data_IF_566904885733
#
_entry.id   IF_566904885733
#
_cell.length_a   1.000
_cell.length_b   1.000
_cell.length_c   1.000
_cell.angle_alpha   90.00
_cell.angle_beta   90.00
_cell.angle_gamma   90.00
#
_symmetry.space_group_name_H-M   'P 1'
#
loop_
_entity.id
_entity.type
_entity.pdbx_description
1 polymer ?
#
# COMPACT_ATOMS: atom_id res chain seq x y z
N UNK A 1 64.72 40.74 9.97
CA UNK A 1 63.78 40.50 10.69
C UNK A 1 62.75 41.49 11.18
N UNK A 2 61.07 40.93 10.36
CA UNK A 2 60.08 41.03 10.37
C UNK A 2 59.20 40.67 11.10
N UNK A 3 58.34 40.84 12.14
CA UNK A 3 57.69 39.76 12.85
C UNK A 3 56.19 39.68 12.15
N UNK A 4 55.86 39.17 11.80
CA UNK A 4 53.92 38.91 11.36
C UNK A 4 53.75 38.12 12.45
N UNK A 5 53.12 38.93 13.39
CA UNK A 5 51.71 38.21 14.52
C UNK A 5 50.81 38.03 13.91
N UNK A 6 50.65 36.71 12.94
CA UNK A 6 49.06 35.96 13.13
C UNK A 6 48.71 35.84 14.26
N UNK A 7 47.18 36.77 14.54
CA UNK A 7 46.68 36.69 15.95
C UNK A 7 45.66 35.53 15.00
N UNK A 8 45.47 34.41 15.72
CA UNK A 8 45.24 33.02 15.38
C UNK A 8 43.74 33.15 16.56
N UNK A 9 42.55 34.00 16.32
CA UNK A 9 41.47 33.66 16.29
C UNK A 9 40.54 32.83 16.32
N UNK A 10 40.85 31.83 17.08
CA UNK A 10 39.89 30.75 17.26
C UNK A 10 38.54 30.59 17.91
N UNK A 11 37.79 31.32 17.09
CA UNK A 11 36.29 31.51 17.90
C UNK A 11 35.53 29.89 17.62
N UNK A 12 35.91 29.20 18.33
CA UNK A 12 35.04 28.25 19.01
C UNK A 12 33.70 28.43 18.59
N UNK A 13 33.24 27.80 17.88
CA UNK A 13 31.57 28.14 17.61
C UNK A 13 31.19 26.89 18.30
N UNK A 14 30.18 26.71 19.02
CA UNK A 14 29.73 25.63 19.98
C UNK A 14 28.99 24.81 19.00
N UNK A 15 29.58 23.46 18.59
CA UNK A 15 29.06 22.72 17.82
C UNK A 15 27.72 22.24 18.51
N UNK A 16 26.18 22.72 18.24
CA UNK A 16 25.07 22.03 18.68
C UNK A 16 25.21 20.42 18.67
N UNK A 17 25.09 19.61 19.53
CA UNK A 17 25.42 18.45 19.61
C UNK A 17 24.71 17.49 18.68
N UNK A 18 25.38 17.14 17.51
CA UNK A 18 24.69 16.66 16.74
C UNK A 18 24.67 15.22 16.53
N UNK A 19 25.09 14.41 17.83
CA UNK A 19 24.62 13.03 18.15
C UNK A 19 23.33 12.67 19.04
N UNK A 20 22.71 14.15 19.13
CA UNK A 20 21.36 13.80 19.97
C UNK A 20 20.43 13.74 18.46
N UNK A 21 19.84 14.34 17.52
CA UNK A 21 19.20 13.93 16.65
C UNK A 21 19.73 12.61 16.25
N UNK A 22 20.57 11.85 15.93
CA UNK A 22 20.82 10.35 15.34
C UNK A 22 20.30 9.84 16.35
N UNK A 23 20.51 9.88 17.55
CA UNK A 23 20.39 8.73 18.57
C UNK A 23 18.33 8.99 18.59
N UNK A 24 17.92 10.13 18.53
CA UNK A 24 16.56 10.16 18.16
C UNK A 24 15.81 9.20 16.79
N UNK A 25 16.72 9.88 15.98
CA UNK A 25 16.38 8.39 14.42
C UNK A 25 16.43 7.28 14.63
N UNK A 26 17.43 6.59 15.08
CA UNK A 26 17.52 5.47 15.55
C UNK A 26 16.78 4.71 16.29
N UNK A 27 16.33 5.43 17.48
CA UNK A 27 15.14 5.14 18.60
C UNK A 27 13.79 5.08 17.05
N UNK A 28 13.22 5.89 16.58
CA UNK A 28 11.96 5.53 15.92
C UNK A 28 12.20 5.05 14.74
N UNK A 29 13.33 4.71 13.96
CA UNK A 29 13.52 3.45 13.29
C UNK A 29 13.50 2.41 13.87
N UNK A 30 14.18 2.45 15.16
CA UNK A 30 13.94 0.90 15.41
C UNK A 30 12.57 0.25 16.10
N UNK A 31 11.63 1.52 16.50
CA UNK A 31 10.46 1.46 16.57
C UNK A 31 10.06 0.82 15.47
N UNK A 32 9.92 1.32 14.25
CA UNK A 32 9.40 1.07 12.92
C UNK A 32 9.50 -0.07 12.78
N UNK A 33 11.07 -0.53 12.62
CA UNK A 33 11.80 -2.15 12.36
C UNK A 33 10.83 -2.92 13.24
N UNK A 34 10.73 -2.83 14.49
CA UNK A 34 9.46 -3.94 15.48
C UNK A 34 8.47 -3.83 14.75
N UNK A 35 7.78 -2.89 15.02
CA UNK A 35 6.28 -2.49 14.55
C UNK A 35 5.93 -3.42 13.07
N UNK A 36 7.60 -3.28 11.89
CA UNK A 36 7.08 -3.68 10.87
C UNK A 36 7.25 -4.88 10.94
N UNK A 37 8.17 -5.87 11.80
CA UNK A 37 8.08 -7.21 12.25
C UNK A 37 7.09 -7.85 12.21
N UNK A 38 5.90 -6.82 13.51
CA UNK A 38 5.15 -8.06 14.25
C UNK A 38 3.94 -8.02 12.98
N UNK A 39 4.03 -6.47 11.84
CA UNK A 39 2.95 -6.51 10.76
C UNK A 39 3.25 -7.69 9.80
N UNK A 40 4.78 -7.75 9.65
CA UNK A 40 5.16 -9.07 8.69
C UNK A 40 4.35 -10.15 9.28
N UNK A 41 4.99 -10.52 10.42
CA UNK A 41 4.12 -11.93 11.11
C UNK A 41 2.76 -11.98 11.29
N UNK A 42 2.04 -11.12 11.39
CA UNK A 42 0.47 -11.05 11.31
C UNK A 42 -0.06 -11.01 10.09
N UNK A 43 0.45 -10.76 8.77
CA UNK A 43 0.00 -10.49 7.91
C UNK A 43 0.44 -12.09 7.36
N UNK A 44 1.16 -13.16 7.63
CA UNK A 44 1.85 -13.93 6.89
C UNK A 44 0.77 -15.11 7.80
N UNK A 45 0.36 -15.02 9.33
CA UNK A 45 -0.57 -15.63 10.13
C UNK A 45 -1.98 -15.61 9.41
N UNK A 46 -2.65 -14.51 8.95
CA UNK A 46 -3.44 -14.15 8.46
C UNK A 46 -3.93 -14.18 7.61
N UNK A 47 -3.07 -15.11 6.84
CA UNK A 47 -2.83 -15.30 5.21
C UNK A 47 -3.09 -16.90 5.21
N UNK A 48 -2.60 -17.44 6.07
CA UNK A 48 -2.95 -19.05 6.33
C UNK A 48 -4.23 -19.30 6.26
N UNK A 49 -4.40 -18.37 8.01
CA UNK A 49 -5.66 -18.56 8.57
C UNK A 49 -6.70 -18.89 7.36
N UNK A 50 -6.59 -17.02 6.39
CA UNK A 50 -7.87 -17.12 5.51
C UNK A 50 -7.47 -18.81 4.51
N UNK A 51 -6.59 -19.32 4.39
CA UNK A 51 -6.72 -20.41 3.17
C UNK A 51 -7.66 -21.29 4.01
N UNK A 52 -7.75 -21.95 5.04
CA UNK A 52 -8.50 -22.15 5.52
C UNK A 52 -10.32 -22.30 5.41
N UNK A 53 -10.22 -20.86 4.87
CA UNK A 53 -11.89 -21.12 5.27
C UNK A 53 -12.66 -20.59 3.55
N UNK A 54 -13.66 -20.90 3.70
CA UNK A 54 -14.74 -20.71 2.46
C UNK A 54 -14.53 -19.83 1.64
N UNK A 55 -14.36 -19.63 0.77
CA UNK A 55 -14.05 -18.34 -0.07
C UNK A 55 -15.18 -18.31 -1.08
N UNK A 56 -15.53 -17.07 -0.80
CA UNK A 56 -16.73 -16.61 -1.58
C UNK A 56 -16.45 -16.92 -3.43
N UNK A 57 -15.26 -17.17 -3.97
CA UNK A 57 -14.98 -17.16 -5.20
C UNK A 57 -15.23 -15.11 -6.20
N UNK A 58 -15.08 -14.38 -4.73
CA UNK A 58 -14.62 -12.98 -5.09
C UNK A 58 -13.86 -12.73 -3.75
N UNK A 59 -13.19 -11.35 -3.80
CA UNK A 59 -12.54 -11.41 -2.59
C UNK A 59 -13.61 -9.92 -2.17
N UNK A 60 -13.61 -9.75 -0.60
CA UNK A 60 -14.91 -8.88 -0.05
C UNK A 60 -13.96 -8.25 0.91
N UNK A 61 -13.89 -6.77 0.72
CA UNK A 61 -13.59 -5.82 2.14
C UNK A 61 -14.15 -6.11 3.23
N UNK A 62 -13.90 -5.63 4.44
CA UNK A 62 -14.50 -5.36 5.76
C UNK A 62 -15.77 -5.22 5.28
N UNK A 63 -15.81 -3.38 4.67
CA UNK A 63 -17.26 -3.03 4.15
C UNK A 63 -18.11 -3.68 3.65
N UNK A 64 -17.79 -5.08 2.80
CA UNK A 64 -18.79 -5.98 2.45
C UNK A 64 -18.69 -5.90 1.12
N UNK A 65 -17.66 -5.22 0.60
CA UNK A 65 -17.54 -4.43 -0.87
C UNK A 65 -16.81 -5.73 -1.98
N UNK A 66 -17.42 -6.24 -2.57
CA UNK A 66 -16.46 -6.82 -3.69
C UNK A 66 -15.84 -6.14 -4.33
N UNK A 67 -14.03 -6.30 -4.29
CA UNK A 67 -13.33 -5.57 -4.38
C UNK A 67 -12.74 -5.80 -6.05
N UNK A 68 -11.51 -5.41 -6.61
CA UNK A 68 -11.37 -5.84 -7.98
C UNK A 68 -10.49 -7.15 -8.24
N UNK A 69 -9.95 -7.86 -7.84
CA UNK A 69 -9.41 -9.30 -7.70
C UNK A 69 -10.27 -10.21 -8.84
N UNK A 70 -9.27 -11.36 -9.83
CA UNK A 70 -9.88 -12.35 -10.26
C UNK A 70 -8.69 -13.68 -10.10
N UNK A 71 -9.13 -14.37 -10.87
CA UNK A 71 -8.49 -15.69 -10.47
C UNK A 71 -7.08 -15.67 -11.43
N UNK A 72 -5.78 -15.58 -10.99
CA UNK A 72 -4.38 -15.84 -11.71
C UNK A 72 -4.52 -17.02 -12.62
N UNK A 73 -4.94 -18.41 -12.19
CA UNK A 73 -5.13 -19.57 -12.05
C UNK A 73 -6.24 -19.79 -13.91
N UNK A 74 -6.20 -21.09 -13.96
CA UNK A 74 -7.32 -21.94 -15.11
C UNK A 74 -8.65 -22.05 -14.01
N UNK A 75 -8.71 -21.95 -12.76
CA UNK A 75 -9.43 -22.13 -12.30
C UNK A 75 -10.67 -20.99 -11.92
N UNK A 76 -11.75 -20.47 -12.86
CA UNK A 76 -12.77 -19.45 -12.35
C UNK A 76 -12.95 -19.45 -10.64
N UNK A 77 -12.90 -17.77 -10.34
CA UNK A 77 -13.64 -18.07 -8.84
C UNK A 77 -15.29 -18.04 -9.17
N UNK A 78 -16.08 -18.58 -8.28
CA UNK A 78 -17.20 -19.47 -8.68
C UNK A 78 -18.04 -17.87 -8.68
N UNK A 79 -18.07 -16.61 -7.77
CA UNK A 79 -18.58 -15.78 -7.38
C UNK A 79 -18.48 -14.82 -8.78
N UNK A 80 -17.30 -14.53 -9.15
CA UNK A 80 -17.14 -14.02 -10.71
C UNK A 80 -17.82 -14.76 -11.68
N UNK A 81 -17.82 -15.97 -11.69
CA UNK A 81 -18.65 -16.64 -12.50
C UNK A 81 -20.21 -16.82 -12.64
N UNK A 82 -20.47 -16.88 -11.29
CA UNK A 82 -21.65 -16.17 -10.84
C UNK A 82 -22.62 -14.77 -11.12
N UNK A 83 -21.27 -14.24 -12.07
CA UNK A 83 -21.57 -12.45 -12.32
C UNK A 83 -20.80 -11.49 -10.79
N UNK A 84 -20.70 -11.94 -9.94
CA UNK A 84 -20.03 -10.85 -8.63
C UNK A 84 -19.17 -10.07 -9.65
N UNK A 85 -19.22 -8.52 -9.59
CA UNK A 85 -18.46 -7.30 -9.87
C UNK A 85 -17.99 -6.59 -9.10
N UNK A 86 -16.34 -6.08 -9.31
CA UNK A 86 -15.78 -5.03 -8.79
C UNK A 86 -17.17 -3.74 -8.25
N UNK A 87 -17.00 -3.56 -6.99
CA UNK A 87 -17.96 -2.47 -6.49
C UNK A 87 -19.24 -3.08 -6.14
N UNK A 88 -19.52 -4.20 -5.95
CA UNK A 88 -20.90 -4.86 -5.55
C UNK A 88 -20.74 -4.48 -3.71
N UNK A 89 -21.78 -4.21 -3.57
CA UNK A 89 -21.54 -4.37 -1.71
C UNK A 89 -22.79 -5.17 -1.36
N UNK A 90 -22.89 -6.08 -0.65
CA UNK A 90 -23.46 -7.19 -0.36
C UNK A 90 -24.12 -6.82 1.09
N UNK A 91 -25.68 -6.84 0.45
CA UNK A 91 -26.59 -6.17 1.67
C UNK A 91 -27.28 -7.27 1.65
N UNK A 92 -27.17 -8.43 1.52
CA UNK A 92 -28.06 -9.75 2.44
C UNK A 92 -27.17 -11.12 1.63
N UNK A 93 -27.50 -12.20 3.13
CA UNK A 93 -26.55 -13.59 2.85
C UNK A 93 -28.11 -14.44 3.26
N UNK A 94 -28.02 -15.29 3.00
CA UNK A 94 -29.42 -16.21 2.70
C UNK A 94 -30.72 -16.25 3.37
N UNK A 95 -30.87 -14.68 3.24
CA UNK A 95 -32.25 -13.89 3.36
C UNK A 95 -32.15 -13.28 4.87
N UNK A 96 -30.62 -13.38 5.34
CA UNK A 96 -30.38 -12.23 6.33
C UNK A 96 -29.70 -10.89 6.19
N UNK A 97 -30.02 -9.54 6.73
CA UNK A 97 -29.73 -8.48 6.24
C UNK A 97 -28.28 -8.43 6.89
N UNK A 98 -27.87 -7.81 6.03
CA UNK A 98 -26.15 -7.07 6.27
C UNK A 98 -26.66 -5.27 6.48
N UNK A 99 -27.08 -5.17 5.65
CA UNK A 99 -27.14 -3.46 6.04
C UNK A 99 -27.56 -3.07 6.67
N UNK A 100 -27.96 -3.65 7.68
CA UNK A 100 -28.73 -2.93 9.14
C UNK A 100 -28.00 -2.92 10.36
N UNK A 101 -26.93 -3.83 9.98
CA UNK A 101 -25.90 -3.95 10.72
C UNK A 101 -24.66 -3.24 10.73
N UNK A 102 -23.85 -3.36 11.97
CA UNK A 102 -22.19 -2.02 12.03
C UNK A 102 -21.56 -3.54 10.62
N UNK A 103 -20.45 -2.66 9.74
CA UNK A 103 -19.82 -3.24 8.92
C UNK A 103 -18.90 -4.82 10.04
N UNK A 104 -18.53 -4.06 11.36
CA UNK A 104 -17.94 -5.89 11.81
C UNK A 104 -19.13 -6.87 11.92
N UNK A 105 -20.29 -6.37 12.44
CA UNK A 105 -21.23 -7.24 12.48
C UNK A 105 -21.69 -8.16 11.32
N UNK A 106 -21.68 -7.42 10.15
CA UNK A 106 -21.78 -7.81 8.74
C UNK A 106 -20.71 -8.57 8.32
N UNK A 107 -19.97 -8.36 8.66
CA UNK A 107 -18.19 -9.51 8.41
C UNK A 107 -18.53 -10.81 9.08
N UNK A 108 -18.85 -10.65 10.52
CA UNK A 108 -19.32 -11.87 10.88
C UNK A 108 -20.28 -12.56 11.04
N UNK A 109 -21.04 -11.96 10.58
CA UNK A 109 -22.58 -12.90 9.74
C UNK A 109 -22.18 -13.79 8.44
N UNK A 110 -21.33 -12.34 7.66
CA UNK A 110 -21.28 -13.13 6.55
C UNK A 110 -20.45 -14.25 6.55
N UNK A 111 -18.97 -13.89 7.19
CA UNK A 111 -17.79 -15.28 7.41
C UNK A 111 -18.68 -16.28 8.10
N UNK A 112 -19.59 -16.52 9.21
CA UNK A 112 -20.58 -17.44 9.53
C UNK A 112 -20.88 -18.26 8.87
N UNK A 113 -21.99 -17.52 7.65
CA UNK A 113 -22.39 -17.93 6.72
C UNK A 113 -21.99 -18.98 5.77
N UNK A 114 -20.63 -18.54 5.32
CA UNK A 114 -19.89 -18.96 4.96
C UNK A 114 -19.51 -20.08 4.87
N UNK A 115 -18.96 -20.29 6.24
CA UNK A 115 -18.93 -21.78 7.30
C UNK A 115 -19.80 -22.73 7.06
N UNK A 116 -20.85 -22.27 7.44
CA UNK A 116 -22.27 -22.85 7.28
C UNK A 116 -22.46 -23.84 5.79
N UNK A 117 -22.29 -22.46 5.11
CA UNK A 117 -22.70 -23.24 3.30
C UNK A 117 -21.67 -23.67 2.77
N UNK A 118 -20.39 -24.36 3.34
CA UNK A 118 -19.30 -25.01 2.90
C UNK A 118 -19.39 -25.57 1.30
N UNK A 119 -20.31 -26.60 1.63
CA UNK A 119 -20.72 -27.84 1.00
C UNK A 119 -22.05 -27.46 -0.09
N UNK A 120 -22.72 -26.44 0.24
CA UNK A 120 -24.21 -25.65 -0.73
C UNK A 120 -24.04 -24.53 -0.74
N UNK A 121 -25.25 -24.74 -1.49
CA UNK A 121 -25.83 -22.80 -2.25
C UNK A 121 -25.83 -21.81 -0.47
N UNK A 122 -25.20 -20.83 -1.37
CA UNK A 122 -25.53 -19.96 -0.39
C UNK A 122 -26.25 -18.24 -1.58
N UNK A 123 -27.20 -17.81 -1.09
CA UNK A 123 -27.84 -16.54 -1.96
C UNK A 123 -27.50 -15.63 -1.48
N UNK A 124 -27.01 -14.78 -2.37
CA UNK A 124 -26.29 -13.19 -1.89
C UNK A 124 -27.42 -12.43 -2.41
N UNK A 125 -27.49 -11.36 -1.99
CA UNK A 125 -28.34 -10.10 -2.34
C UNK A 125 -27.82 -8.67 -2.25
N UNK A 126 -27.03 -8.66 -3.39
CA UNK A 126 -26.27 -7.06 -3.65
C UNK A 126 -26.50 -5.84 -4.11
N UNK A 127 -26.11 -4.95 -3.63
CA UNK A 127 -26.36 -3.63 -4.35
C UNK A 127 -25.08 -3.24 -5.28
N UNK A 128 -25.39 -2.65 -6.83
CA UNK A 128 -24.69 -2.62 -7.72
C UNK A 128 -24.77 -0.99 -8.21
N UNK A 129 -23.49 -0.40 -8.15
CA UNK A 129 -23.68 0.96 -8.61
C UNK A 129 -23.92 1.86 -9.79
N UNK A 130 -25.04 2.30 -9.92
CA UNK A 130 -25.27 2.76 -11.30
C UNK A 130 -25.03 2.86 -11.91
N UNK A 131 -23.22 3.48 -11.72
CA UNK A 131 -22.38 4.19 -12.85
C UNK A 131 -22.09 2.41 -13.54
N UNK A 132 -22.43 1.20 -13.11
CA UNK A 132 -22.14 0.25 -13.86
C UNK A 132 -23.16 -0.23 -14.56
N UNK A 133 -22.70 -1.19 -15.85
CA UNK A 133 -23.66 -1.77 -16.19
C UNK A 133 -24.55 -2.98 -15.54
N UNK A 134 -25.62 -2.98 -15.14
CA UNK A 134 -26.49 -4.00 -14.84
C UNK A 134 -26.24 -5.47 -14.93
N UNK A 135 -25.87 -5.92 -16.09
CA UNK A 135 -25.53 -7.06 -16.22
C UNK A 135 -27.15 -7.80 -16.43
N UNK A 136 -26.98 -9.59 -16.13
CA UNK A 136 -27.98 -10.85 -16.01
C UNK A 136 -28.58 -10.57 -14.78
N UNK A 137 -28.03 -10.89 -14.16
CA UNK A 137 -28.31 -10.88 -12.73
C UNK A 137 -29.23 -9.87 -11.98
N UNK A 138 -29.21 -8.92 -12.58
CA UNK A 138 -30.21 -7.20 -11.45
C UNK A 138 -31.16 -7.15 -12.08
N UNK A 139 -32.03 -7.06 -11.40
CA UNK A 139 -33.23 -6.65 -11.34
C UNK A 139 -33.43 -5.24 -10.73
N UNK A 140 -34.48 -4.87 -10.18
CA UNK A 140 -35.02 -3.91 -9.49
C UNK A 140 -34.06 -2.43 -9.58
N UNK A 141 -34.59 -1.58 -9.66
CA UNK A 141 -33.66 -0.09 -8.96
C UNK A 141 -33.80 0.28 -7.58
N UNK A 142 -32.93 0.29 -6.82
CA UNK A 142 -33.01 0.62 -5.81
C UNK A 142 -33.29 2.50 -5.36
N UNK A 143 -34.00 2.61 -4.10
CA UNK A 143 -34.40 4.16 -4.00
C UNK A 143 -33.38 4.95 -4.06
N UNK A 144 -32.13 4.78 -3.82
CA UNK A 144 -30.69 5.46 -3.94
C UNK A 144 -30.13 5.42 -5.96
N UNK A 145 -31.14 4.74 -6.38
CA UNK A 145 -30.67 4.67 -7.99
C UNK A 145 -29.71 3.28 -8.30
N UNK A 146 -29.20 2.49 -7.72
CA UNK A 146 -28.49 1.43 -7.58
C UNK A 146 -29.09 0.77 -8.24
N UNK A 147 -28.65 -0.74 -8.51
CA UNK A 147 -29.35 -1.83 -8.74
C UNK A 147 -29.34 -3.32 -8.06
N UNK A 148 -30.49 -3.44 -7.62
CA UNK A 148 -30.59 -5.06 -6.52
C UNK A 148 -30.41 -5.70 -7.42
N UNK A 149 -29.11 -7.06 -7.20
CA UNK A 149 -28.54 -8.20 -8.06
C UNK A 149 -28.72 -9.33 -6.95
N UNK A 150 -29.19 -10.66 -7.25
CA UNK A 150 -29.70 -11.71 -6.52
C UNK A 150 -28.53 -12.99 -6.88
N UNK A 151 -27.47 -13.76 -6.87
CA UNK A 151 -26.65 -14.55 -6.87
C UNK A 151 -26.68 -15.42 -6.07
N UNK A 152 -26.80 -17.01 -6.29
CA UNK A 152 -26.87 -18.06 -5.83
C UNK A 152 -25.45 -19.04 -6.35
N UNK A 153 -24.49 -19.06 -5.22
CA UNK A 153 -23.00 -19.86 -5.79
C UNK A 153 -22.82 -20.96 -4.54
N UNK A 154 -21.94 -21.65 -4.97
CA UNK A 154 -21.53 -22.50 -3.79
C UNK A 154 -19.98 -22.17 -3.26
N UNK A 155 -20.08 -22.07 -2.13
CA UNK A 155 -18.13 -21.70 -1.67
C UNK A 155 -17.28 -22.65 -2.20
N UNK A 156 -15.80 -21.98 -2.57
CA UNK A 156 -15.33 -23.17 -2.87
C UNK A 156 -13.94 -22.90 -1.90
N UNK A 157 -13.05 -23.63 -2.09
CA UNK A 157 -11.69 -23.38 -1.80
C UNK A 157 -10.78 -21.98 -2.18
N UNK A 158 -10.08 -21.14 -2.01
CA UNK A 158 -8.88 -20.09 -2.94
C UNK A 158 -8.08 -21.01 -3.30
N UNK A 159 -7.58 -21.48 -4.75
CA UNK A 159 -7.38 -22.30 -5.35
C UNK A 159 -5.30 -21.73 -4.90
N UNK A 160 -4.86 -22.76 -4.87
CA UNK A 160 -3.22 -23.02 -4.40
C UNK A 160 -2.53 -21.71 -5.70
N UNK A 161 -2.85 -21.57 -6.71
CA UNK A 161 -1.93 -20.53 -7.18
C UNK A 161 -2.74 -18.98 -6.94
N UNK A 162 -3.35 -18.85 -6.64
CA UNK A 162 -4.35 -17.12 -6.35
C UNK A 162 -4.20 -17.58 -4.85
N UNK A 163 -3.63 -18.30 -4.29
CA UNK A 163 -3.21 -18.37 -2.57
C UNK A 163 -1.63 -17.93 -2.89
N UNK A 164 -0.87 -18.37 -3.62
CA UNK A 164 0.52 -17.74 -3.85
C UNK A 164 0.56 -16.31 -4.32
N UNK A 165 -0.23 -16.12 -4.96
CA UNK A 165 0.24 -14.95 -5.71
C UNK A 165 -0.42 -13.75 -5.35
N UNK A 166 -1.73 -13.60 -4.60
CA UNK A 166 -1.99 -12.89 -3.59
C UNK A 166 -1.56 -12.87 -2.17
N UNK A 167 -1.51 -13.74 -1.51
CA UNK A 167 -0.84 -13.47 -0.03
C UNK A 167 0.60 -14.34 -0.32
N UNK A 168 1.22 -15.15 -0.58
CA UNK A 168 2.56 -15.43 -0.46
C UNK A 168 3.87 -14.65 -1.27
N UNK A 169 3.50 -14.37 -1.96
CA UNK A 169 4.11 -13.42 -3.10
C UNK A 169 4.45 -11.56 -2.57
N UNK A 170 3.43 -10.85 -1.73
CA UNK A 170 3.35 -9.85 -1.08
C UNK A 170 4.24 -10.16 0.38
N UNK A 171 3.91 -10.89 0.62
CA UNK A 171 4.53 -11.26 1.93
C UNK A 171 5.55 -11.63 1.82
N UNK A 172 6.01 -12.66 1.07
CA UNK A 172 7.65 -12.87 1.02
C UNK A 172 8.57 -11.63 0.28
N UNK A 173 7.54 -10.52 -0.15
CA UNK A 173 8.32 -9.24 -1.03
C UNK A 173 8.75 -8.64 0.08
N UNK A 174 7.56 -8.54 1.53
CA UNK A 174 7.77 -7.65 2.77
C UNK A 174 9.03 -8.59 3.77
N UNK A 175 8.84 -9.95 3.52
CA UNK A 175 10.13 -10.87 4.16
C UNK A 175 11.33 -9.96 3.56
N UNK A 176 11.73 -9.80 2.27
CA UNK A 176 12.94 -9.48 2.32
C UNK A 176 13.11 -7.81 2.20
N UNK A 177 12.30 -7.11 2.01
CA UNK A 177 12.17 -5.65 2.03
C UNK A 177 12.97 -4.99 3.78
N UNK A 178 12.00 -6.70 4.74
CA UNK A 178 12.21 -6.22 6.14
C UNK A 178 13.83 -6.89 6.48
N UNK A 179 14.45 -7.45 5.42
CA UNK A 179 15.78 -8.21 5.79
C UNK A 179 17.14 -7.00 5.63
N UNK A 180 16.63 -6.46 4.65
CA UNK A 180 16.84 -5.35 3.71
C UNK A 180 17.07 -4.06 4.84
N UNK A 181 16.05 -3.78 5.32
CA UNK A 181 15.58 -2.96 6.14
C UNK A 181 16.40 -3.00 7.66
N UNK A 182 16.92 -4.02 8.48
CA UNK A 182 17.58 -4.21 9.16
C UNK A 182 18.95 -4.38 8.58
N UNK A 183 19.14 -4.63 7.87
CA UNK A 183 20.68 -5.12 6.96
C UNK A 183 21.00 -3.19 7.04
N UNK A 184 20.48 -2.66 6.64
CA UNK A 184 20.89 -1.07 6.67
C UNK A 184 21.16 -0.39 7.55
N UNK A 185 20.13 -1.01 9.13
CA UNK A 185 20.35 -0.32 9.75
C UNK A 185 20.92 -0.69 11.03
N UNK A 186 21.51 -2.22 10.67
CA UNK A 186 22.89 -2.79 11.13
C UNK A 186 24.38 -1.99 10.72
N UNK A 187 24.60 -1.75 9.00
CA UNK A 187 25.64 -1.21 8.57
C UNK A 187 25.64 0.17 8.69
N UNK A 188 24.45 1.03 8.26
CA UNK A 188 24.55 2.33 7.90
C UNK A 188 23.79 3.35 9.84
N UNK A 189 23.81 2.76 10.75
CA UNK A 189 22.37 3.51 11.66
C UNK A 189 23.25 4.51 11.61
N UNK A 190 24.52 4.76 11.52
CA UNK A 190 25.43 6.28 11.91
C UNK A 190 25.11 7.41 11.00
N UNK A 191 24.44 7.04 9.78
CA UNK A 191 23.68 8.25 8.66
C UNK A 191 22.54 8.83 8.54
N UNK A 192 22.40 9.78 8.35
CA UNK A 192 20.79 9.87 8.27
C UNK A 192 20.39 9.14 7.09
N UNK A 193 21.22 9.06 5.60
CA UNK A 193 20.97 8.73 4.26
C UNK A 193 20.55 7.59 4.54
N UNK A 194 21.19 6.40 5.79
CA UNK A 194 21.29 5.44 5.66
C UNK A 194 19.84 5.19 6.66
N UNK A 195 19.33 5.52 7.67
CA UNK A 195 18.35 5.75 8.58
C UNK A 195 17.08 6.16 7.70
N UNK A 196 17.59 6.88 6.29
CA UNK A 196 15.70 7.08 6.14
C UNK A 196 15.93 5.79 4.64
N UNK A 197 17.32 5.39 4.29
CA UNK A 197 16.84 4.04 3.06
C UNK A 197 16.51 2.71 3.99
N UNK A 198 16.99 2.36 5.47
CA UNK A 198 15.63 1.57 6.30
C UNK A 198 14.49 1.98 6.39
N UNK A 199 13.74 3.10 6.61
CA UNK A 199 12.38 3.97 6.69
C UNK A 199 11.70 2.94 5.54
N UNK A 200 12.30 3.47 4.32
CA UNK A 200 11.73 3.21 3.00
C UNK A 200 11.34 1.61 3.06
N UNK A 201 12.69 1.12 3.12
CA UNK A 201 12.32 -0.77 3.57
C UNK A 201 11.39 -1.29 4.40
N UNK A 202 11.41 -0.76 6.20
CA UNK A 202 10.45 -1.26 6.44
C UNK A 202 8.98 -0.73 5.67
N UNK A 203 9.04 0.58 5.43
CA UNK A 203 7.55 1.18 5.03
C UNK A 203 6.88 0.61 3.84
N UNK A 204 8.02 -0.22 2.86
CA UNK A 204 7.70 -1.23 1.85
C UNK A 204 7.34 -2.35 2.43
N UNK A 205 7.59 -2.41 3.40
CA UNK A 205 7.28 -4.20 4.07
C UNK A 205 6.10 -4.28 4.43
N UNK A 206 5.46 -3.42 5.32
CA UNK A 206 4.32 -2.87 5.84
C UNK A 206 3.34 -2.87 4.56
N UNK A 207 3.81 -1.67 3.42
CA UNK A 207 2.80 -1.81 2.66
C UNK A 207 2.80 -3.18 1.68
N UNK A 208 3.97 -3.81 1.57
CA UNK A 208 3.94 -5.54 0.85
C UNK A 208 3.01 -6.33 1.53
N UNK A 209 2.93 -5.94 2.53
CA UNK A 209 2.58 -7.27 3.68
C UNK A 209 0.81 -7.20 3.76
N UNK A 210 0.64 -5.88 3.74
CA UNK A 210 -1.06 -5.43 4.29
C UNK A 210 -1.81 -5.42 2.67
N UNK A 211 -1.46 -5.75 1.89
CA UNK A 211 -1.85 -5.75 0.45
C UNK A 211 -3.27 -6.72 0.34
N UNK A 212 -2.68 -8.06 0.88
CA UNK A 212 -3.75 -8.44 1.51
C UNK A 212 -5.20 -8.36 2.32
N UNK A 213 -4.80 -8.07 3.30
CA UNK A 213 -5.63 -7.59 4.50
C UNK A 213 -6.40 -6.18 4.08
N UNK A 214 -5.78 -5.36 3.38
CA UNK A 214 -6.58 -4.09 2.69
C UNK A 214 -7.72 -5.15 1.66
N UNK A 215 -7.57 -5.82 0.69
CA UNK A 215 -8.49 -6.81 0.21
C UNK A 215 -9.55 -6.99 0.94
N UNK A 216 -9.32 -7.86 2.08
CA UNK A 216 -10.36 -8.77 2.41
C UNK A 216 -10.82 -8.36 3.92
N UNK A 217 -10.07 -8.81 5.33
CA UNK A 217 -10.84 -8.31 6.42
C UNK A 217 -10.85 -7.06 6.76
N UNK A 218 -9.65 -6.63 6.47
CA UNK A 218 -8.96 -4.89 6.79
C UNK A 218 -8.49 -5.19 8.20
N UNK A 219 -7.98 -6.43 8.27
CA UNK A 219 -7.01 -5.68 9.88
C UNK A 219 -5.95 -5.01 9.96
N UNK A 220 -5.28 -5.04 8.81
CA UNK A 220 -3.90 -4.31 8.83
C UNK A 220 -3.95 -3.25 8.02
N UNK A 221 -5.47 -3.00 7.79
CA UNK A 221 -5.75 -1.75 6.89
C UNK A 221 -5.10 -0.04 7.48
N UNK A 222 -5.74 0.29 9.14
CA UNK A 222 -4.90 1.23 9.40
C UNK A 222 -3.99 1.67 9.13
N UNK A 223 -2.94 0.80 9.17
CA UNK A 223 -1.41 0.19 9.31
C UNK A 223 -0.97 0.40 7.64
N UNK A 224 -1.40 0.14 6.97
CA UNK A 224 -1.05 0.10 5.07
C UNK A 224 -1.39 1.48 5.12
N UNK A 225 -2.44 1.98 5.67
CA UNK A 225 -2.80 3.63 5.04
C UNK A 225 -2.04 4.60 5.18
N UNK A 226 -1.24 4.34 6.46
CA UNK A 226 -0.46 5.37 7.37
C UNK A 226 1.27 5.01 6.77
N UNK A 227 1.31 3.73 6.31
CA UNK A 227 3.09 3.01 5.59
C UNK A 227 2.88 4.07 4.49
N UNK A 228 1.90 4.05 3.49
CA UNK A 228 1.49 4.10 1.75
C UNK A 228 2.48 5.79 1.93
N UNK A 229 1.78 7.12 2.68
CA UNK A 229 2.13 8.34 2.30
C UNK A 229 3.15 8.30 3.10
N UNK A 230 3.50 7.70 4.13
CA UNK A 230 5.04 7.46 4.83
C UNK A 230 6.23 7.39 3.93
N UNK A 231 5.67 6.26 3.17
CA UNK A 231 7.05 5.60 2.11
C UNK A 231 7.25 6.54 1.08
N UNK A 232 5.70 7.32 0.33
CA UNK A 232 6.43 8.33 -0.78
C UNK A 232 6.60 9.18 -0.09
N UNK A 233 6.90 9.80 1.29
CA UNK A 233 7.18 11.09 1.70
C UNK A 233 8.89 10.83 2.42
N UNK A 234 9.00 9.58 2.74
CA UNK A 234 10.75 9.22 2.80
C UNK A 234 11.15 9.61 1.57
N UNK A 235 10.68 8.67 0.64
CA UNK A 235 11.35 8.70 -0.90
C UNK A 235 11.65 10.37 -1.67
N UNK A 236 10.49 11.67 -1.09
CA UNK A 236 10.80 13.14 -1.51
C UNK A 236 11.56 13.39 -0.28
N UNK A 237 11.46 12.80 1.05
CA UNK A 237 12.90 13.47 1.84
C UNK A 237 13.93 12.72 1.58
N UNK A 238 14.24 11.75 1.10
CA UNK A 238 15.48 11.22 0.54
C UNK A 238 16.08 12.18 -0.76
N UNK A 239 15.49 11.94 -1.68
CA UNK A 239 14.80 13.08 -3.04
C UNK A 239 15.83 14.69 -2.55
N UNK A 240 15.07 15.24 -1.38
CA UNK A 240 15.42 16.56 -1.02
C UNK A 240 17.18 16.46 -0.36
N UNK A 241 17.35 15.49 0.34
CA UNK A 241 18.46 15.42 0.59
C UNK A 241 19.43 14.62 0.77
N UNK A 242 19.96 13.77 -0.62
CA UNK A 242 20.45 12.60 -1.43
C UNK A 242 20.76 13.32 -2.76
N UNK A 243 21.84 13.26 -3.21
CA UNK A 243 22.92 12.74 -3.08
C UNK A 243 23.82 14.34 -2.31
N UNK A 244 23.01 15.61 -2.29
CA UNK A 244 23.43 16.63 -1.66
C UNK A 244 22.05 17.23 -0.99
N UNK A 245 21.76 18.09 -0.17
CA UNK A 245 21.13 19.20 0.16
C UNK A 245 21.07 20.07 -0.84
N UNK A 246 19.44 20.17 -1.56
CA UNK A 246 19.54 20.73 -2.47
C UNK A 246 19.53 22.57 -1.88
N UNK A 247 19.44 23.37 -2.43
CA UNK A 247 19.76 24.90 -1.94
C UNK A 247 18.60 25.50 -0.88
N UNK A 248 17.47 24.70 -1.79
CA UNK A 248 15.97 25.34 -1.22
C UNK A 248 16.37 24.62 0.46
N UNK A 249 16.16 23.40 0.55
CA UNK A 249 16.44 22.97 2.04
C UNK A 249 17.18 23.52 2.63
N UNK A 250 18.50 24.01 2.15
CA UNK A 250 19.51 24.37 2.99
C UNK A 250 19.13 25.80 3.68
N UNK A 251 18.63 26.75 2.45
CA UNK A 251 17.51 27.81 3.12
C UNK A 251 16.86 27.48 4.20
N UNK A 252 16.09 26.71 4.10
CA UNK A 252 14.79 26.54 4.51
C UNK A 252 14.80 24.98 5.40
N UNK A 253 15.52 24.63 6.51
CA UNK A 253 15.71 23.49 6.71
C UNK A 253 14.44 23.35 7.98
N UNK A 254 13.44 23.39 7.30
CA UNK A 254 11.86 23.19 7.96
C UNK A 254 11.19 22.26 6.50
N UNK A 255 11.58 22.98 5.42
CA UNK A 255 10.95 21.62 4.71
C UNK A 255 11.47 20.28 3.94
N UNK A 256 12.71 20.23 4.65
CA UNK A 256 12.81 18.58 5.25
C UNK A 256 11.89 17.78 5.38
N UNK A 257 11.40 18.40 6.52
CA UNK A 257 10.31 17.39 7.30
C UNK A 257 8.77 18.34 7.02
N UNK A 258 8.63 18.86 6.27
CA UNK A 258 6.94 19.19 5.46
C UNK A 258 6.84 18.04 4.66
N UNK A 259 7.32 16.96 4.01
CA UNK A 259 6.93 15.82 3.21
C UNK A 259 5.89 14.98 4.12
N UNK A 260 6.86 14.32 5.49
CA UNK A 260 6.62 13.93 6.59
C UNK A 260 4.99 14.04 7.49
N UNK A 261 5.41 15.70 8.23
CA UNK A 261 4.02 16.00 7.96
C UNK A 261 2.82 15.93 7.48
N UNK A 262 3.18 16.52 6.64
CA UNK A 262 1.79 16.07 5.23
C UNK A 262 1.39 14.63 5.01
N UNK A 263 2.63 13.79 4.90
CA UNK A 263 2.09 12.28 4.97
C UNK A 263 1.38 11.61 6.51
N UNK A 264 2.02 12.53 7.55
CA UNK A 264 1.01 11.86 8.61
C UNK A 264 -0.38 12.30 8.64
N UNK A 265 -0.73 13.76 8.75
CA UNK A 265 -2.00 14.62 8.91
C UNK A 265 -2.86 13.57 7.82
N UNK A 266 -2.36 13.30 6.25
CA UNK A 266 -3.04 13.04 5.50
C UNK A 266 -3.33 11.37 5.94
N UNK A 267 -2.28 10.69 5.70
CA UNK A 267 -2.25 9.08 6.29
C UNK A 267 -3.33 8.69 7.82
N UNK A 268 -3.53 9.45 8.14
CA UNK A 268 -4.56 10.25 9.84
C UNK A 268 -5.73 10.06 9.48
N UNK A 269 -5.74 10.86 8.13
CA UNK A 269 -7.39 11.41 7.44
C UNK A 269 -7.81 10.08 6.84
N UNK A 270 -7.20 9.01 6.12
CA UNK A 270 -7.12 8.15 5.84
C UNK A 270 -7.18 6.47 6.42
N UNK A 271 -6.84 6.72 7.79
CA UNK A 271 -7.23 5.64 8.68
C UNK A 271 -8.52 6.42 9.19
N UNK A 272 -9.22 7.48 9.62
CA UNK A 272 -10.07 7.79 9.74
C UNK A 272 -11.43 7.74 9.14
N UNK A 273 -10.98 7.76 7.70
CA UNK A 273 -12.39 7.27 6.74
C UNK A 273 -12.35 5.91 6.97
N UNK A 274 -11.21 4.97 6.83
CA UNK A 274 -11.15 3.44 7.54
C UNK A 274 -12.26 3.09 8.14
N UNK A 275 -11.61 3.83 9.52
CA UNK A 275 -12.20 3.23 11.09
C UNK A 275 -13.82 3.68 10.90
N UNK A 276 -14.11 5.07 10.33
CA UNK A 276 -15.57 5.80 10.69
C UNK A 276 -15.92 5.95 9.15
N UNK A 277 -16.51 5.07 8.25
CA UNK A 277 -16.63 4.89 6.77
C UNK A 277 -18.19 5.29 6.69
N UNK A 278 -18.28 6.51 6.08
CA UNK A 278 -19.93 7.10 5.94
C UNK A 278 -20.14 6.29 4.65
N UNK A 279 -20.25 5.87 3.93
CA UNK A 279 -20.45 4.79 2.81
C UNK A 279 -19.34 3.62 2.97
N UNK A 280 -19.99 2.32 2.87
CA UNK A 280 -19.43 0.99 2.16
C UNK A 280 -18.35 1.17 0.93
N UNK A 281 -17.96 2.40 0.35
CA UNK A 281 -17.03 2.35 -1.01
C UNK A 281 -15.87 3.54 -0.23
N UNK A 282 -16.08 4.08 1.19
CA UNK A 282 -15.45 5.35 1.62
C UNK A 282 -14.24 4.10 1.70
N UNK A 283 -13.38 3.38 2.12
CA UNK A 283 -12.74 2.60 2.36
C UNK A 283 -11.65 2.46 0.87
N UNK A 284 -12.73 2.39 -0.04
CA UNK A 284 -11.77 1.93 -1.57
C UNK A 284 -10.86 3.12 -2.05
N UNK A 285 -11.95 4.12 -1.40
CA UNK A 285 -11.33 5.75 -2.33
C UNK A 285 -10.24 5.99 -0.82
N UNK A 286 -10.06 5.67 0.53
CA UNK A 286 -9.00 6.13 1.13
C UNK A 286 -7.89 4.91 0.51
N UNK A 287 -7.70 3.72 0.61
CA UNK A 287 -6.82 2.94 -0.37
C UNK A 287 -5.98 3.35 -1.52
N UNK A 288 -7.18 3.96 -2.29
CA UNK A 288 -6.50 4.25 -3.44
C UNK A 288 -5.85 5.74 -3.65
N UNK A 289 -5.90 6.96 -2.35
CA UNK A 289 -5.62 7.63 -2.23
C UNK A 289 -4.07 7.30 -1.56
N UNK A 290 -3.81 6.29 -0.54
CA UNK A 290 -2.47 5.88 -0.08
C UNK A 290 -1.98 5.25 -1.07
N UNK A 291 -2.25 4.81 -2.12
CA UNK A 291 -1.39 3.69 -3.12
C UNK A 291 -1.06 5.25 -4.11
N UNK A 292 -1.89 6.34 -4.18
CA UNK A 292 -1.62 7.09 -4.94
C UNK A 292 -0.54 8.50 -4.53
N UNK A 293 -0.39 8.23 -3.12
CA UNK A 293 0.23 9.09 -2.13
C UNK A 293 1.91 8.50 -2.06
N UNK A 294 1.90 7.21 -2.41
CA UNK A 294 3.08 6.06 -2.50
C UNK A 294 3.52 6.11 -3.93
N UNK A 295 3.03 6.71 -5.04
CA UNK A 295 3.17 6.35 -6.02
C UNK A 295 3.69 8.33 -6.82
N UNK A 296 3.37 9.13 -6.16
CA UNK A 296 3.44 10.22 -6.19
C UNK A 296 5.12 10.69 -5.56
N UNK A 297 5.57 10.07 -4.62
CA UNK A 297 7.08 9.72 -3.72
C UNK A 297 7.48 9.63 -5.03
N UNK A 298 7.87 8.25 -5.47
CA UNK A 298 8.14 7.28 -6.21
C UNK A 298 8.48 8.52 -7.46
N UNK A 299 7.65 9.37 -8.46
CA UNK A 299 7.81 10.08 -9.55
C UNK A 299 8.67 10.96 -8.68
N UNK A 300 8.33 12.28 -7.61
CA UNK A 300 8.88 13.16 -7.01
C UNK A 300 10.50 12.65 -6.97
N UNK A 301 10.87 11.80 -6.17
CA UNK A 301 12.23 11.29 -5.86
C UNK A 301 13.24 11.08 -7.28
N UNK A 302 12.22 10.51 -8.23
CA UNK A 302 12.79 10.21 -10.01
C UNK A 302 13.06 11.41 -10.34
N UNK A 303 12.06 12.48 -10.08
CA UNK A 303 12.63 14.14 -11.00
C UNK A 303 13.41 14.45 -10.22
N UNK A 304 13.35 14.38 -8.83
CA UNK A 304 14.31 15.05 -8.10
C UNK A 304 15.69 14.73 -8.33
N UNK A 305 16.00 13.58 -8.55
CA UNK A 305 17.12 12.94 -8.86
C UNK A 305 17.59 12.91 -9.90
N UNK A 306 16.38 13.22 -11.04
CA UNK A 306 17.12 13.85 -12.40
C UNK A 306 17.76 15.03 -11.95
N UNK A 307 17.14 16.18 -11.36
CA UNK A 307 17.34 17.37 -11.36
C UNK A 307 18.69 17.67 -10.51
N UNK A 308 18.83 16.50 -9.47
CA UNK A 308 20.30 16.88 -9.14
C UNK A 308 21.53 16.34 -9.55
N UNK A 309 21.35 15.30 -11.07
CA UNK A 309 22.50 14.33 -11.55
C UNK A 309 22.49 15.83 -12.72
N UNK A 310 21.11 16.11 -13.05
CA UNK A 310 21.49 17.76 -14.43
C UNK A 310 22.61 18.65 -13.73
N UNK A 311 22.50 18.89 -12.78
CA UNK A 311 22.94 19.88 -11.58
C UNK A 311 24.37 19.74 -10.99
N UNK A 312 24.74 18.27 -11.47
CA UNK A 312 25.98 17.65 -10.45
C UNK A 312 27.05 17.95 -11.30
N UNK A 313 27.73 18.96 -10.30
CA UNK A 313 29.49 19.56 -10.29
C UNK A 313 30.61 18.45 -10.25
N UNK A 314 29.95 18.05 -9.33
CA UNK A 314 31.11 16.68 -9.44
C UNK A 314 30.70 15.16 -9.46
N UNK A 315 31.74 14.14 -10.25
CA UNK A 315 31.21 12.67 -10.29
C UNK A 315 30.76 11.86 -9.55
N UNK A 316 30.93 12.13 -8.38
CA UNK A 316 30.19 11.52 -7.33
C UNK A 316 28.56 11.86 -7.21
N UNK A 317 28.51 12.70 -7.12
CA UNK A 317 26.87 13.01 -6.79
C UNK A 317 26.21 12.67 -8.04
N UNK A 318 27.09 12.92 -9.64
CA UNK A 318 26.15 12.47 -10.65
C UNK A 318 26.39 10.64 -10.31
N UNK A 319 27.23 9.69 -9.96
CA UNK A 319 27.23 8.06 -9.93
C UNK A 319 26.34 8.07 -8.59
N UNK A 320 26.13 8.84 -7.74
CA UNK A 320 25.27 8.12 -6.46
C UNK A 320 23.39 8.77 -7.26
N UNK A 321 23.24 9.91 -7.99
CA UNK A 321 22.10 10.33 -8.19
C UNK A 321 21.33 9.34 -9.08
N UNK A 322 22.76 8.13 -10.34
CA UNK A 322 22.46 7.82 -11.49
C UNK A 322 22.26 6.19 -10.63
N UNK A 323 22.83 5.72 -9.12
CA UNK A 323 22.53 4.33 -8.83
C UNK A 323 21.16 4.76 -8.43
N UNK A 324 20.55 5.94 -7.68
CA UNK A 324 19.13 5.78 -7.39
C UNK A 324 18.12 5.89 -8.51
N UNK A 325 18.07 6.49 -9.72
CA UNK A 325 17.92 6.50 -10.75
C UNK A 325 17.58 4.97 -10.94
N UNK A 326 18.41 4.54 -11.45
CA UNK A 326 18.50 2.90 -11.82
C UNK A 326 17.72 1.94 -11.00
N UNK A 327 18.17 2.49 -9.55
CA UNK A 327 17.11 1.37 -8.58
C UNK A 327 15.69 1.73 -8.74
N UNK A 328 15.17 3.53 -8.76
CA UNK A 328 13.78 3.02 -9.05
C UNK A 328 13.22 3.26 -10.42
N UNK A 329 13.89 3.14 -11.55
CA UNK A 329 13.20 2.59 -12.72
C UNK A 329 13.32 1.52 -12.64
N UNK A 330 14.26 0.36 -11.92
CA UNK A 330 13.65 -0.94 -12.07
C UNK A 330 12.47 -1.48 -11.25
N UNK A 331 11.95 -0.49 -10.65
CA UNK A 331 11.17 -0.81 -9.30
C UNK A 331 9.34 -0.02 -10.46
N UNK A 332 9.61 0.81 -11.11
CA UNK A 332 8.54 1.07 -11.68
C UNK A 332 8.48 0.72 -13.17
N UNK A 333 9.74 0.09 -13.74
CA UNK A 333 9.18 -0.91 -14.65
C UNK A 333 7.95 -1.60 -14.64
N UNK A 334 7.82 -2.72 -13.22
CA UNK A 334 6.78 -3.63 -13.46
C UNK A 334 5.22 -3.21 -13.64
N UNK A 335 5.46 -1.52 -12.75
CA UNK A 335 4.02 -0.55 -12.52
C UNK A 335 3.66 -0.14 -13.81
N UNK A 336 4.45 0.59 -14.34
CA UNK A 336 4.12 0.53 -15.64
C UNK A 336 3.45 -0.43 -16.53
N UNK A 337 4.26 -1.04 -17.24
CA UNK A 337 3.82 -2.13 -17.38
C UNK A 337 2.25 -2.39 -17.34
N UNK A 338 1.81 -2.71 -16.27
CA UNK A 338 0.83 -3.47 -15.68
C UNK A 338 -0.25 -1.61 -16.17
N UNK A 339 0.07 -0.62 -15.45
CA UNK A 339 -0.91 0.35 -15.71
C UNK A 339 -0.71 0.83 -17.52
N UNK A 340 0.21 0.20 -18.16
CA UNK A 340 0.07 0.04 -19.70
C UNK A 340 -1.03 -1.30 -19.94
N UNK A 341 -0.93 -2.43 -19.56
CA UNK A 341 -2.26 -3.75 -19.46
C UNK A 341 -3.23 -2.71 -19.23
N UNK A 342 -3.61 -2.49 -18.35
CA UNK A 342 -4.95 -2.02 -17.71
C UNK A 342 -5.46 -1.53 -18.34
N UNK A 343 -4.65 0.10 -19.00
CA UNK A 343 -4.95 1.11 -20.12
C UNK A 343 -6.02 0.46 -21.28
N UNK A 344 -5.00 -0.85 -21.77
CA UNK A 344 -5.15 -1.56 -23.13
C UNK A 344 -6.90 -1.98 -22.65
N UNK A 345 -6.70 -2.97 -22.01
CA UNK A 345 -8.03 -3.45 -21.65
C UNK A 345 -9.03 -2.46 -21.61
N UNK A 346 -9.18 -1.51 -21.01
CA UNK A 346 -10.29 -0.29 -20.41
C UNK A 346 -10.42 0.28 -21.98
N UNK A 347 -9.43 0.77 -22.45
CA UNK A 347 -9.40 1.52 -23.47
C UNK A 347 -9.73 1.19 -25.08
N UNK A 348 -9.24 -0.64 -25.23
CA UNK A 348 -9.37 -0.88 -26.26
C UNK A 348 -9.86 -2.32 -26.76
N UNK A 349 -10.25 -2.71 -25.26
CA UNK A 349 -10.86 -3.73 -25.13
C UNK A 349 -9.78 -5.45 -25.68
N UNK A 350 -8.48 -5.06 -25.85
CA UNK A 350 -7.61 -6.13 -26.03
C UNK A 350 -7.10 -6.37 -24.68
N UNK A 351 -7.50 -7.86 -24.35
CA UNK A 351 -7.14 -8.88 -23.84
C UNK A 351 -5.75 -9.21 -23.98
N UNK A 352 -4.52 -8.05 -24.30
CA UNK A 352 -3.07 -8.39 -23.80
C UNK A 352 -2.74 -8.77 -22.21
N UNK A 353 -2.89 -10.55 -22.65
CA UNK A 353 -2.25 -11.29 -21.96
C UNK A 353 -0.42 -10.74 -21.86
N UNK A 354 -0.58 -9.90 -20.63
CA UNK A 354 0.52 -9.79 -19.77
C UNK A 354 -0.31 -10.24 -18.35
N UNK A 355 -0.33 -11.07 -17.78
CA UNK A 355 -1.00 -11.45 -16.57
C UNK A 355 0.11 -11.16 -15.73
N UNK A 356 0.18 -9.90 -15.35
CA UNK A 356 0.90 -8.91 -14.44
C UNK A 356 0.15 -8.69 -13.09
N UNK A 357 -1.03 -9.51 -13.07
CA UNK A 357 -1.88 -9.25 -11.83
C UNK A 357 -1.01 -10.05 -10.80
N UNK A 358 -0.49 -10.69 -11.06
CA UNK A 358 0.60 -10.99 -9.69
C UNK A 358 2.11 -11.02 -9.18
N UNK A 359 1.99 -9.57 -9.44
CA UNK A 359 3.14 -8.63 -8.84
C UNK A 359 2.85 -7.63 -7.87
#
# INVERSE_FOLDING_TARGET
>A
MSATLLSKTTAHSPSKPQGSAITLWRVVIGALAVVTTIVVIVAFISGFAYQSRPFLGAMVSGTQVVNGGVSVSDTPWVGRAAGLRAGDHIISVNGISLADESFSSAEAILNEQLQQSRDTSLTLVLERPASTTPGQICGETLANGNYRCEVELTPMQLPDVDFLSYILLPVGSAFVMLLIGYAILFYRNDKPEGLIGAAIAFLSSIFAAGIFNTGTDGLLAPIWLMAGPWLGASMVTLGLTFPKRLQLVRTMPLLEYLPLIAATVGGLALVYIQLFPSTPWAPLTAHQASTFATSSGVILLVGLMFLQRQNANTPVTRDQSNTVLIGAMMVLVPGILWIISRSAVIFLDINIVLNLESL
#
